data_IF_909731040488
#
_entry.id   IF_909731040488
#
_cell.length_a   1.000
_cell.length_b   1.000
_cell.length_c   1.000
_cell.angle_alpha   90.00
_cell.angle_beta   90.00
_cell.angle_gamma   90.00
#
_symmetry.space_group_name_H-M   'P 1'
#
loop_
_entity.id
_entity.type
_entity.pdbx_description
1 polymer ?
#
# COMPACT_ATOMS: atom_id res chain seq x y z
N UNK A 1 -17.36 25.58 -9.34
CA UNK A 1 -17.06 24.47 -10.13
C UNK A 1 -15.90 23.40 -9.51
N UNK A 2 -16.28 22.27 -9.09
CA UNK A 2 -15.18 21.65 -8.57
C UNK A 2 -14.18 20.80 -9.77
N UNK A 3 -13.21 21.28 -10.32
CA UNK A 3 -12.31 20.37 -11.03
C UNK A 3 -11.49 19.16 -10.40
N UNK A 4 -12.27 18.63 -10.78
CA UNK A 4 -11.55 16.96 -10.62
C UNK A 4 -10.70 17.40 -11.70
N UNK A 5 -9.38 16.95 -11.27
CA UNK A 5 -8.03 17.07 -11.51
C UNK A 5 -8.17 15.46 -11.64
N UNK A 6 -8.14 14.71 -12.63
CA UNK A 6 -7.70 13.57 -13.40
C UNK A 6 -6.38 13.11 -12.69
N UNK A 7 -6.05 12.42 -11.79
CA UNK A 7 -5.40 11.84 -11.27
C UNK A 7 -5.10 10.54 -11.71
N UNK A 8 -3.47 10.33 -12.08
CA UNK A 8 -2.83 9.30 -13.01
C UNK A 8 -3.81 7.81 -12.52
N UNK A 9 -4.60 7.00 -13.41
CA UNK A 9 -5.29 5.82 -12.84
C UNK A 9 -3.92 4.48 -12.49
N UNK A 10 -3.87 4.27 -11.82
CA UNK A 10 -3.32 3.10 -11.87
C UNK A 10 -3.29 1.93 -12.47
N UNK A 11 -2.44 1.40 -13.68
CA UNK A 11 -0.83 1.94 -13.73
C UNK A 11 -0.77 2.67 -14.67
N UNK A 12 -1.58 3.48 -15.46
CA UNK A 12 -1.62 4.58 -16.44
C UNK A 12 -0.64 5.95 -16.33
N UNK A 13 0.51 6.00 -16.65
CA UNK A 13 1.12 7.82 -15.98
C UNK A 13 1.72 6.90 -15.06
N UNK A 14 2.30 6.00 -14.22
CA UNK A 14 3.58 5.68 -13.62
C UNK A 14 4.67 5.14 -13.92
N UNK A 15 5.63 5.74 -13.83
CA UNK A 15 7.26 4.73 -14.14
C UNK A 15 7.35 3.58 -13.50
N UNK A 16 8.31 2.54 -13.55
CA UNK A 16 8.07 1.28 -13.07
C UNK A 16 9.98 1.14 -13.22
N UNK A 17 10.55 0.68 -12.36
CA UNK A 17 11.82 -0.38 -12.26
C UNK A 17 11.67 -1.67 -11.85
N UNK A 18 11.86 -2.72 -12.08
CA UNK A 18 12.07 -3.63 -11.40
C UNK A 18 13.60 -4.01 -10.97
N UNK A 19 13.17 -4.79 -9.22
CA UNK A 19 14.45 -4.81 -9.21
C UNK A 19 14.40 -6.56 -8.08
N UNK A 20 15.41 -6.82 -8.34
CA UNK A 20 15.53 -8.24 -7.46
C UNK A 20 15.62 -8.03 -5.93
N UNK A 21 15.41 -8.71 -5.02
CA UNK A 21 15.31 -9.11 -3.53
C UNK A 21 17.35 -9.44 -3.46
N UNK A 22 17.67 -8.09 -2.82
CA UNK A 22 19.06 -8.61 -2.04
C UNK A 22 19.33 -8.87 -0.46
N UNK A 23 18.41 -9.23 -0.05
CA UNK A 23 18.67 -9.39 1.03
C UNK A 23 16.95 -9.30 1.70
N UNK A 24 17.02 -10.71 2.80
CA UNK A 24 15.53 -11.16 3.67
C UNK A 24 15.34 -10.11 4.48
N UNK A 25 14.18 -10.05 5.28
CA UNK A 25 14.15 -9.66 6.59
C UNK A 25 14.84 -9.56 7.83
N UNK A 26 15.70 -8.86 8.35
CA UNK A 26 16.08 -9.10 9.42
C UNK A 26 15.44 -9.64 11.21
N UNK A 27 14.38 -9.68 10.81
CA UNK A 27 14.00 -10.54 12.45
C UNK A 27 12.03 -10.33 11.72
N UNK A 28 11.65 -10.85 12.94
CA UNK A 28 10.00 -11.06 12.46
C UNK A 28 9.22 -9.62 12.64
N UNK A 29 9.55 -8.81 13.45
CA UNK A 29 8.99 -7.75 13.47
C UNK A 29 9.72 -6.34 12.58
N UNK A 30 10.93 -6.31 12.29
CA UNK A 30 11.48 -5.61 11.37
C UNK A 30 11.59 -6.23 9.62
N UNK A 31 10.21 -5.80 9.36
CA UNK A 31 9.66 -6.51 8.03
C UNK A 31 10.23 -5.78 6.97
N UNK A 32 11.40 -5.74 6.67
CA UNK A 32 11.90 -5.06 5.40
C UNK A 32 13.21 -5.80 5.08
N UNK A 33 13.15 -5.25 3.24
CA UNK A 33 13.51 -6.23 2.06
C UNK A 33 14.48 -4.83 1.87
N UNK A 34 15.73 -5.94 1.23
CA UNK A 34 16.79 -4.81 0.35
C UNK A 34 16.72 -5.40 -0.92
N UNK A 35 16.27 -4.27 -1.83
CA UNK A 35 16.33 -4.37 -3.18
C UNK A 35 17.77 -3.90 -4.17
N UNK A 36 17.89 -4.73 -5.05
CA UNK A 36 19.39 -4.08 -6.01
C UNK A 36 18.35 -2.86 -7.15
N UNK A 37 17.91 -2.01 -6.80
CA UNK A 37 17.82 -0.67 -7.19
C UNK A 37 17.86 0.53 -6.39
N UNK A 38 18.34 1.60 -7.02
CA UNK A 38 18.34 2.61 -6.40
C UNK A 38 17.94 3.96 -6.70
N UNK A 39 18.65 5.34 -6.57
CA UNK A 39 18.50 6.23 -6.87
C UNK A 39 18.99 6.96 -8.52
N UNK A 40 20.11 6.06 -8.65
CA UNK A 40 20.42 5.90 -10.64
C UNK A 40 19.18 5.20 -10.96
N UNK A 41 18.73 4.87 -10.77
CA UNK A 41 17.00 4.03 -11.40
C UNK A 41 15.73 5.05 -11.09
N UNK A 42 16.36 6.03 -10.44
CA UNK A 42 15.03 7.02 -10.55
C UNK A 42 14.45 6.97 -8.95
N UNK A 43 14.66 6.06 -8.46
CA UNK A 43 13.52 5.70 -6.91
C UNK A 43 14.01 6.67 -5.73
N UNK A 44 12.97 6.94 -5.80
CA UNK A 44 12.47 8.06 -4.44
C UNK A 44 12.25 7.43 -3.25
N UNK A 45 12.57 7.89 -1.54
CA UNK A 45 11.51 7.28 -0.35
C UNK A 45 10.34 7.85 -0.96
N UNK A 46 9.41 7.02 -0.21
CA UNK A 46 7.91 7.02 -0.61
C UNK A 46 7.41 6.19 -1.86
N UNK A 47 8.55 5.89 -2.90
CA UNK A 47 7.50 5.34 -3.82
C UNK A 47 7.06 3.74 -3.43
N UNK A 48 6.06 3.37 -4.02
CA UNK A 48 5.05 2.17 -3.68
C UNK A 48 5.91 1.41 -4.38
N UNK A 49 5.42 0.07 -3.43
CA UNK A 49 6.35 -1.42 -3.91
C UNK A 49 5.49 -2.26 -4.34
N UNK A 50 5.59 -2.90 -5.65
CA UNK A 50 4.15 -3.75 -5.40
C UNK A 50 4.75 -5.12 -6.51
N UNK A 51 3.75 -6.22 -6.52
CA UNK A 51 4.15 -7.54 -7.16
C UNK A 51 2.72 -7.21 -7.98
N UNK A 52 2.44 -8.00 -9.35
CA UNK A 52 1.56 -8.90 -9.75
C UNK A 52 0.56 -9.20 -9.50
N UNK A 53 0.80 -9.22 -7.94
CA UNK A 53 -0.69 -9.70 -7.13
C UNK A 53 -1.51 -8.52 -6.49
N UNK A 54 -0.12 -7.75 -5.75
CA UNK A 54 -0.70 -6.77 -4.95
C UNK A 54 0.12 -5.68 -4.60
N UNK A 55 -0.07 -4.92 -3.37
CA UNK A 55 0.80 -4.16 -2.48
C UNK A 55 1.69 -4.97 -2.13
N UNK A 56 3.23 -4.64 -1.76
CA UNK A 56 4.01 -5.30 -1.18
C UNK A 56 4.43 -4.37 -0.20
N UNK A 57 4.48 -3.03 -0.24
CA UNK A 57 5.22 -1.81 0.73
C UNK A 57 5.71 -0.63 0.34
N UNK A 58 6.34 0.38 0.77
CA UNK A 58 7.10 1.38 0.41
C UNK A 58 8.54 1.82 0.57
N UNK A 59 9.43 2.25 -0.49
CA UNK A 59 10.50 2.15 -0.22
C UNK A 59 10.93 3.74 0.72
N UNK A 60 11.67 2.78 2.39
CA UNK A 60 12.01 3.75 3.13
C UNK A 60 13.40 4.52 3.16
N UNK A 61 14.36 3.93 2.90
CA UNK A 61 15.64 4.17 2.41
C UNK A 61 16.27 4.02 0.55
N UNK A 62 17.09 5.31 0.23
CA UNK A 62 17.60 4.86 -1.09
C UNK A 62 19.38 5.16 -1.11
N UNK A 63 19.83 4.37 -1.26
CA UNK A 63 21.24 4.53 -1.63
C UNK A 63 21.25 4.67 -3.26
N UNK A 64 22.93 4.63 -4.25
CA UNK A 64 22.65 5.01 -5.42
C UNK A 64 22.12 3.55 -6.32
N UNK A 65 22.51 2.78 -5.80
CA UNK A 65 22.07 1.17 -6.21
C UNK A 65 21.83 0.15 -5.66
N UNK A 66 20.72 0.37 -4.32
CA UNK A 66 19.83 -0.30 -3.31
C UNK A 66 19.02 0.78 -2.77
N UNK A 67 17.96 0.13 -2.55
CA UNK A 67 16.94 0.60 -1.70
C UNK A 67 16.40 -0.08 -0.39
N UNK A 68 15.55 0.01 0.55
CA UNK A 68 15.22 -0.74 1.68
C UNK A 68 13.63 -0.10 1.52
N UNK A 69 12.88 -1.30 1.20
CA UNK A 69 11.72 -1.50 1.36
C UNK A 69 10.90 -1.68 2.92
N UNK A 70 10.47 -1.12 3.34
CA UNK A 70 8.85 -1.40 4.61
C UNK A 70 8.16 -2.28 3.81
N UNK A 71 8.02 -3.58 4.34
CA UNK A 71 7.20 -4.58 3.73
C UNK A 71 5.22 -3.96 4.53
N UNK A 72 4.43 -4.36 3.79
CA UNK A 72 3.19 -4.47 4.37
C UNK A 72 2.25 -4.89 5.96
N UNK A 73 3.55 -5.86 5.99
CA UNK A 73 3.39 -6.62 6.97
C UNK A 73 4.26 -6.21 8.51
N UNK A 74 4.95 -5.01 8.04
CA UNK A 74 5.83 -3.89 8.95
C UNK A 74 4.74 -3.84 10.06
N UNK A 75 5.19 -3.61 11.11
CA UNK A 75 4.69 -2.66 12.23
C UNK A 75 3.94 -1.46 11.99
N UNK A 76 5.14 -0.81 11.78
CA UNK A 76 5.08 1.07 11.23
C UNK A 76 4.42 0.92 10.06
N UNK A 77 4.02 0.39 8.87
CA UNK A 77 3.59 0.45 7.58
C UNK A 77 1.87 0.29 8.10
N UNK A 78 1.29 1.67 7.66
CA UNK A 78 0.16 1.67 7.29
C UNK A 78 -0.33 2.35 5.77
N UNK A 79 -1.62 2.02 5.44
CA UNK A 79 -1.98 1.98 4.10
C UNK A 79 -3.49 2.61 4.26
N UNK A 80 -3.59 3.81 3.52
CA UNK A 80 -4.90 4.11 3.59
C UNK A 80 -5.67 2.92 2.23
N UNK A 81 -6.93 2.33 2.82
CA UNK A 81 -7.60 1.14 1.89
C UNK A 81 -8.67 1.78 1.56
N UNK A 82 -9.47 1.22 0.82
CA UNK A 82 -11.15 1.59 0.54
C UNK A 82 -11.60 0.21 -0.07
N UNK A 83 -12.80 -0.30 0.42
CA UNK A 83 -13.43 -1.26 -0.03
C UNK A 83 -13.93 -1.30 -1.55
N UNK A 84 -13.91 -2.35 -2.42
CA UNK A 84 -14.11 -1.84 -3.64
C UNK A 84 -15.39 -2.08 -4.07
N UNK A 85 -16.18 -3.28 -3.05
CA UNK A 85 -17.66 -3.89 -3.07
C UNK A 85 -18.61 -2.60 -2.32
N UNK A 86 -18.04 -1.69 -1.12
CA UNK A 86 -18.71 -1.31 -0.51
C UNK A 86 -18.36 0.95 0.00
N UNK A 87 -17.72 1.11 -1.00
CA UNK A 87 -16.68 2.34 -0.73
C UNK A 87 -16.23 2.40 0.80
N UNK A 88 -16.64 1.36 1.97
CA UNK A 88 -15.73 1.86 3.25
C UNK A 88 -14.23 2.42 3.36
N UNK A 89 -14.32 3.35 3.70
CA UNK A 89 -12.48 3.54 3.69
C UNK A 89 -12.13 3.04 5.65
N UNK A 90 -10.88 3.04 5.64
CA UNK A 90 -9.54 3.08 6.37
C UNK A 90 -8.55 2.43 6.57
N UNK A 91 -7.99 2.18 7.16
CA UNK A 91 -6.30 1.94 7.54
C UNK A 91 -6.18 0.84 7.63
N UNK A 92 -5.51 -0.24 6.56
CA UNK A 92 -4.75 -1.20 6.43
C UNK A 92 -3.13 -1.14 7.55
N UNK A 93 -3.18 -2.20 8.62
CA UNK A 93 -1.94 -2.12 9.63
C UNK A 93 -1.52 -3.47 9.41
N UNK A 94 -0.27 -3.08 9.17
CA UNK A 94 0.81 -4.24 9.30
C UNK A 94 0.29 -5.96 8.65
N UNK A 95 -0.71 -5.53 7.70
CA UNK A 95 -1.13 -6.42 6.26
C UNK A 95 -1.95 -7.37 6.75
N UNK A 96 -2.63 -7.12 8.27
CA UNK A 96 -3.69 -7.89 9.18
C UNK A 96 -4.91 -7.26 9.05
N UNK A 97 -4.73 -5.82 9.73
CA UNK A 97 -5.93 -5.16 9.87
C UNK A 97 -6.58 -4.30 9.16
N UNK A 98 -7.76 -3.98 8.98
CA UNK A 98 -8.71 -2.99 8.28
C UNK A 98 -9.13 -2.13 9.70
N UNK A 99 -8.27 -1.04 10.00
CA UNK A 99 -8.67 -0.40 11.42
C UNK A 99 -9.74 0.72 10.52
N UNK A 100 -10.47 1.13 11.86
CA UNK A 100 -11.27 2.95 11.39
C UNK A 100 -11.68 2.83 10.55
N UNK A 101 -12.32 1.94 9.99
CA UNK A 101 -14.08 1.28 9.70
C UNK A 101 -15.13 1.83 10.37
N UNK A 102 -15.62 2.80 10.07
CA UNK A 102 -16.67 3.53 10.86
C UNK A 102 -18.40 2.19 10.48
N UNK A 103 -18.45 2.39 11.90
CA UNK A 103 -19.37 1.79 12.45
C UNK A 103 -20.90 1.22 11.34
N UNK A 104 -20.92 2.33 10.89
CA UNK A 104 -21.89 2.80 10.22
C UNK A 104 -21.73 2.55 8.85
N UNK A 105 -20.38 2.21 8.19
CA UNK A 105 -20.03 1.54 6.85
C UNK A 105 -19.95 0.14 6.76
N UNK A 106 -20.34 -0.55 5.55
CA UNK A 106 -20.44 -1.80 5.06
C UNK A 106 -19.48 -2.45 5.11
N UNK A 107 -19.05 -3.27 5.81
CA UNK A 107 -18.08 -4.28 5.30
C UNK A 107 -18.01 -5.67 5.47
N UNK A 108 -18.05 -6.85 4.35
CA UNK A 108 -18.16 -8.32 4.81
C UNK A 108 -16.73 -9.28 4.67
N UNK A 109 -16.67 -10.49 4.90
CA UNK A 109 -16.01 -11.23 4.50
C UNK A 109 -16.17 -11.63 3.08
N UNK A 110 -15.10 -11.83 2.70
CA UNK A 110 -14.58 -11.75 0.80
C UNK A 110 -14.64 -10.55 0.42
N UNK A 111 -14.91 -9.08 0.52
CA UNK A 111 -14.61 -7.82 0.17
C UNK A 111 -13.30 -7.89 -0.39
N UNK A 112 -12.85 -7.20 -1.20
CA UNK A 112 -11.86 -7.09 -1.57
C UNK A 112 -11.24 -5.08 -1.26
N UNK A 113 -9.93 -4.98 -0.70
CA UNK A 113 -9.44 -3.96 -0.23
C UNK A 113 -8.29 -3.43 -1.52
N UNK A 114 -8.14 -2.36 -1.61
CA UNK A 114 -6.95 -1.64 -2.26
C UNK A 114 -7.06 -0.16 -1.70
N UNK A 115 -5.57 0.23 -2.22
CA UNK A 115 -5.40 1.13 -2.01
C UNK A 115 -6.41 2.17 -2.20
N UNK A 116 -6.78 3.44 -1.53
CA UNK A 116 -7.92 4.44 -1.19
C UNK A 116 -6.99 5.32 -2.32
N UNK A 117 -6.15 5.77 -1.95
CA UNK A 117 -5.28 6.95 -3.18
C UNK A 117 -5.95 8.15 -3.00
N UNK A 118 -5.40 9.11 -1.90
CA UNK A 118 -5.75 10.91 -1.80
C UNK A 118 -5.42 11.91 -2.41
N UNK A 119 -5.41 12.75 -2.54
CA UNK A 119 -5.14 14.17 -3.14
C UNK A 119 -5.85 15.06 -2.28
N UNK A 120 -5.17 15.93 -1.41
CA UNK A 120 -5.32 17.15 -1.10
C UNK A 120 -5.17 18.25 -1.88
N UNK A 121 -6.03 18.97 -2.60
CA UNK A 121 -5.29 20.38 -3.25
C UNK A 121 -4.97 21.32 -2.09
N UNK A 122 -5.65 21.38 -0.84
CA UNK A 122 -5.90 22.78 0.11
C UNK A 122 -3.92 22.31 0.72
N UNK A 123 -3.78 21.25 1.14
CA UNK A 123 -2.94 21.02 1.18
C UNK A 123 -1.28 20.49 0.31
N UNK A 124 -1.86 20.78 -0.80
CA UNK A 124 -0.85 20.10 -1.56
C UNK A 124 -0.14 19.06 -1.38
N UNK A 125 -0.44 17.72 -0.24
CA UNK A 125 -0.59 16.54 0.08
C UNK A 125 -0.99 15.38 -1.02
N UNK A 126 -0.35 14.43 -1.24
CA UNK A 126 -1.06 13.59 -1.62
C UNK A 126 -0.56 12.27 -0.83
N UNK A 127 -1.19 11.39 -1.20
CA UNK A 127 -1.39 9.74 -0.82
C UNK A 127 0.42 9.37 -1.51
N UNK A 128 1.05 8.60 -0.53
CA UNK A 128 2.10 7.97 -1.35
C UNK A 128 1.59 6.97 -1.80
N UNK A 129 0.58 6.49 -2.08
CA UNK A 129 -0.10 5.28 -2.74
C UNK A 129 -1.35 5.55 -3.91
N UNK A 130 -0.91 5.45 -4.81
CA UNK A 130 -1.54 5.31 -6.21
C UNK A 130 -3.08 4.95 -5.92
N UNK A 131 -3.73 5.21 -6.26
CA UNK A 131 -5.77 4.74 -6.09
C UNK A 131 -5.73 3.10 -7.03
N UNK A 132 -5.97 2.09 -5.95
CA UNK A 132 -6.71 0.85 -6.75
C UNK A 132 -5.66 -0.42 -6.69
N UNK A 133 -4.30 0.23 -6.33
CA UNK A 133 -3.33 -1.17 -5.54
C UNK A 133 -4.32 -2.43 -5.03
N UNK A 134 -4.08 -3.38 -5.50
CA UNK A 134 -4.83 -4.97 -4.82
C UNK A 134 -4.14 -4.94 -3.51
N UNK A 135 -4.78 -5.14 -1.93
CA UNK A 135 -3.99 -5.09 -1.10
C UNK A 135 -4.36 -6.43 -0.42
N UNK A 136 -5.33 -7.21 -0.10
CA UNK A 136 -6.06 -8.48 0.19
C UNK A 136 -7.43 -8.60 0.26
N UNK A 137 -7.85 -9.11 1.02
CA UNK A 137 -9.52 -9.86 1.15
C UNK A 137 -10.19 -9.83 2.42
N UNK A 138 -11.16 -9.59 2.90
CA UNK A 138 -11.26 -9.15 3.86
C UNK A 138 -11.70 -10.53 4.59
N UNK A 139 -11.15 -11.24 5.79
CA UNK A 139 -11.40 -12.67 6.21
C UNK A 139 -12.28 -12.36 7.35
N UNK A 140 -12.27 -11.27 8.00
CA UNK A 140 -13.21 -11.52 9.41
C UNK A 140 -13.79 -10.07 9.73
N UNK A 141 -15.08 -9.92 10.05
CA UNK A 141 -15.66 -8.50 10.17
C UNK A 141 -16.40 -8.74 11.76
N UNK A 142 -15.75 -7.69 12.86
CA UNK A 142 -16.20 -7.94 14.34
C UNK A 142 -16.75 -6.76 14.49
N UNK A 143 -17.93 -6.50 15.51
CA UNK A 143 -18.12 -5.41 15.94
C UNK A 143 -19.09 -5.22 17.18
N UNK A 144 -18.58 -4.93 18.35
CA UNK A 144 -18.88 -4.53 19.16
C UNK A 144 -19.84 -3.35 19.81
N UNK A 145 -21.43 -3.00 20.08
CA UNK A 145 -22.04 -2.38 20.47
C UNK A 145 -21.66 -1.44 20.71
N UNK A 146 -20.93 -0.80 21.87
CA UNK A 146 -19.84 0.21 22.37
C UNK A 146 -18.68 0.71 21.48
N UNK A 147 -18.20 -0.11 20.31
CA UNK A 147 -17.06 0.36 19.26
C UNK A 147 -17.49 1.27 18.76
N UNK A 148 -16.60 2.66 18.42
CA UNK A 148 -17.19 3.45 16.99
C UNK A 148 -16.24 2.84 16.09
N UNK A 149 -15.69 1.84 15.95
CA UNK A 149 -15.23 1.57 14.56
C UNK A 149 -15.17 -0.24 14.97
N UNK A 150 -15.36 -0.70 13.22
CA UNK A 150 -15.12 -2.35 13.27
C UNK A 150 -13.71 -2.97 13.43
N UNK A 151 -14.01 -3.80 13.83
CA UNK A 151 -12.37 -4.56 14.06
C UNK A 151 -12.34 -5.75 12.58
N UNK A 152 -11.59 -5.04 11.49
CA UNK A 152 -11.73 -6.26 10.22
C UNK A 152 -10.60 -6.90 10.08
N UNK A 153 -10.50 -8.37 10.02
CA UNK A 153 -9.30 -8.66 9.46
C UNK A 153 -9.22 -8.92 7.92
N UNK A 154 -8.01 -9.00 7.41
CA UNK A 154 -7.53 -9.32 6.17
C UNK A 154 -6.49 -10.42 5.73
N UNK A 155 -6.08 -10.97 4.64
CA UNK A 155 -5.23 -12.16 4.04
C UNK A 155 -5.18 -10.76 2.68
N UNK A 156 -3.79 -10.13 2.80
CA UNK A 156 -2.91 -9.91 1.61
C UNK A 156 -2.51 -11.03 0.72
N UNK A 157 -3.33 -10.81 -0.95
CA UNK A 157 -2.79 -11.33 -2.00
C UNK A 157 -1.53 -11.94 -2.15
N UNK A 158 -0.47 -10.76 -1.64
CA UNK A 158 0.95 -10.52 -1.74
C UNK A 158 1.21 -11.94 -0.94
N UNK A 159 2.35 -13.26 -0.93
CA UNK A 159 2.93 -13.61 -0.46
C UNK A 159 4.18 -13.29 0.02
N UNK A 160 3.83 -12.69 0.92
CA UNK A 160 5.22 -11.81 1.54
C UNK A 160 6.78 -12.98 1.83
N UNK A 161 6.14 -14.00 1.73
CA UNK A 161 7.52 -15.58 2.19
C UNK A 161 8.27 -15.86 1.16
N UNK A 162 7.74 -15.79 0.19
CA UNK A 162 8.17 -15.78 -1.13
C UNK A 162 8.87 -15.02 -2.45
N UNK A 163 8.54 -13.82 -1.59
CA UNK A 163 9.45 -13.15 -2.62
C UNK A 163 10.53 -13.24 -3.52
N UNK A 164 10.72 -12.84 -4.61
CA UNK A 164 11.56 -13.17 -5.74
C UNK A 164 12.20 -11.96 -6.15
N UNK A 165 10.95 -10.78 -6.80
CA UNK A 165 11.15 -10.12 -7.61
C UNK A 165 10.32 -8.36 -6.81
N UNK A 166 10.68 -7.68 -6.84
CA UNK A 166 9.37 -6.17 -7.07
C UNK A 166 9.37 -5.30 -7.96
N UNK A 167 8.87 -4.43 -7.80
CA UNK A 167 8.23 -3.57 -8.63
C UNK A 167 7.87 -2.41 -8.28
N UNK A 168 8.96 -1.43 -8.37
CA UNK A 168 9.07 -0.13 -7.90
C UNK A 168 8.08 0.85 -8.96
N UNK A 169 7.27 1.62 -7.86
CA UNK A 169 6.32 2.40 -8.88
C UNK A 169 6.92 3.91 -8.22
N UNK A 170 7.12 4.64 -9.21
CA UNK A 170 7.34 6.28 -9.01
C UNK A 170 6.86 6.95 -10.28
N UNK A 171 6.22 8.53 -9.45
CA UNK A 171 5.24 9.09 -10.62
C UNK A 171 5.94 9.98 -11.40
N UNK A 172 5.30 10.11 -12.67
CA UNK A 172 6.22 10.67 -14.15
C UNK A 172 6.99 11.84 -13.09
N UNK A 173 8.21 12.24 -13.78
CA UNK A 173 8.76 13.51 -13.56
C UNK A 173 8.14 14.53 -14.35
N UNK A 174 7.28 15.61 -13.42
CA UNK A 174 6.88 16.77 -13.68
C UNK A 174 8.31 17.52 -14.23
N UNK A 175 8.16 18.00 -15.59
CA UNK A 175 9.14 18.50 -16.29
C UNK A 175 9.06 19.42 -16.25
#
# INVERSE_FOLDING_TARGET
>A
KLHFINSPQYPRGYGHVTASILGQPPSAFEQQVLIGAGSSSGIQVFDPVVTGEGLVGTVVRVANNQSLVALLTDDTTSVSAVDVETGAQGVVKAGASFDQVGKDQKVKSGDILVTAGWKSKAAGLSSIYPRGIAIGRVTSVGQNEVDLYKHVQLQPFVNFKTLSSLVVLFPPKTR
#
